data_IF_739131965701
#
_entry.id   IF_739131965701
#
_cell.length_a   1.000
_cell.length_b   1.000
_cell.length_c   1.000
_cell.angle_alpha   90.00
_cell.angle_beta   90.00
_cell.angle_gamma   90.00
#
_symmetry.space_group_name_H-M   'P 1'
#
loop_
_entity.id
_entity.type
_entity.pdbx_description
1 polymer ?
#
# COMPACT_ATOMS: atom_id res chain seq x y z
N UNK A 1 0.70 16.96 -3.81
CA UNK A 1 -0.71 17.91 -3.55
C UNK A 1 -0.18 17.79 -1.83
N UNK A 2 -0.48 18.80 -0.98
CA UNK A 2 -0.43 19.18 0.30
C UNK A 2 -1.72 18.71 1.11
N UNK A 3 -1.76 18.75 2.52
CA UNK A 3 -3.18 18.07 2.77
C UNK A 3 -3.65 19.67 3.22
N UNK A 4 -5.38 19.38 3.06
CA UNK A 4 -6.02 20.69 2.93
C UNK A 4 -6.03 21.11 4.64
N UNK A 5 -5.69 20.06 5.42
CA UNK A 5 -6.10 20.60 6.83
C UNK A 5 -4.38 21.59 7.72
N UNK A 6 -3.59 21.56 6.96
CA UNK A 6 -2.01 22.05 7.39
C UNK A 6 -1.65 21.26 8.50
N UNK A 7 -2.29 20.10 8.74
CA UNK A 7 -1.71 19.10 9.90
C UNK A 7 -0.40 18.42 9.47
N UNK A 8 1.04 18.24 10.02
CA UNK A 8 2.00 17.30 9.76
C UNK A 8 1.26 15.76 9.76
N UNK A 9 1.31 15.14 8.44
CA UNK A 9 1.02 13.39 8.58
C UNK A 9 1.57 13.03 9.29
N UNK A 10 3.23 13.35 9.97
CA UNK A 10 3.87 12.37 10.13
C UNK A 10 4.31 13.54 11.46
N UNK A 11 5.01 12.78 12.59
CA UNK A 11 5.06 13.45 13.92
C UNK A 11 6.44 12.39 13.93
N UNK A 12 7.22 13.19 14.99
CA UNK A 12 8.75 12.48 15.55
C UNK A 12 8.34 11.76 16.90
N UNK A 13 8.53 10.69 17.24
CA UNK A 13 8.77 10.30 18.39
C UNK A 13 10.04 9.73 19.14
N UNK A 14 10.26 9.49 20.25
CA UNK A 14 11.34 9.03 20.18
C UNK A 14 12.52 8.75 19.17
N UNK A 15 12.54 9.77 18.02
CA UNK A 15 13.57 9.57 17.20
C UNK A 15 13.24 8.71 16.23
N UNK A 16 11.79 8.00 16.06
CA UNK A 16 11.37 7.21 15.33
C UNK A 16 10.31 8.43 14.25
N UNK A 17 9.97 8.48 12.86
CA UNK A 17 8.81 8.74 12.49
C UNK A 17 7.54 8.23 12.79
N UNK A 18 6.38 8.65 12.96
CA UNK A 18 5.14 7.87 13.19
C UNK A 18 3.88 8.98 12.26
N UNK A 19 2.95 7.78 12.15
CA UNK A 19 1.87 8.93 11.66
C UNK A 19 1.26 9.94 12.51
N UNK A 20 0.70 11.09 12.21
CA UNK A 20 -0.25 11.87 13.18
C UNK A 20 -1.47 12.04 13.16
N UNK A 21 -2.19 10.87 12.23
CA UNK A 21 -3.71 11.26 12.36
C UNK A 21 -4.63 10.47 12.80
N UNK A 22 -3.75 8.81 13.57
CA UNK A 22 -4.74 8.42 14.20
C UNK A 22 -4.11 8.16 15.40
N UNK A 23 -4.27 8.05 16.98
CA UNK A 23 -3.89 8.41 18.14
C UNK A 23 -3.57 6.62 18.43
N UNK A 24 -4.45 5.43 17.46
CA UNK A 24 -4.37 4.13 18.08
C UNK A 24 -3.16 3.57 16.93
N UNK A 25 -2.65 4.11 16.03
CA UNK A 25 -1.70 3.31 15.17
C UNK A 25 -0.39 3.85 15.33
N UNK A 26 0.62 3.05 16.16
CA UNK A 26 1.72 4.22 16.92
C UNK A 26 3.38 3.26 16.03
N UNK A 27 3.13 2.45 15.18
CA UNK A 27 4.01 2.10 14.22
C UNK A 27 4.64 3.49 13.49
N UNK A 28 6.06 3.04 13.77
CA UNK A 28 6.46 3.62 12.21
C UNK A 28 6.96 3.75 11.10
N UNK A 29 6.86 4.97 10.48
CA UNK A 29 7.06 5.05 8.84
C UNK A 29 8.20 5.61 8.46
N UNK A 30 9.09 5.62 9.03
CA UNK A 30 10.75 5.33 8.57
C UNK A 30 10.91 4.49 7.64
N UNK A 31 12.16 5.06 7.37
CA UNK A 31 13.21 4.09 6.00
C UNK A 31 13.65 2.85 6.85
N UNK A 32 13.97 2.58 8.41
CA UNK A 32 14.08 0.90 8.79
C UNK A 32 12.72 0.63 8.93
N UNK A 33 11.45 1.13 9.12
CA UNK A 33 10.40 0.21 8.78
C UNK A 33 10.39 -0.28 7.88
N UNK A 34 10.33 0.35 6.44
CA UNK A 34 10.56 0.52 5.49
C UNK A 34 11.08 -0.76 4.93
N UNK A 35 12.32 -0.88 5.52
CA UNK A 35 13.01 -2.17 5.10
C UNK A 35 12.51 -3.19 5.84
N UNK A 36 12.38 -3.40 6.79
CA UNK A 36 11.23 -4.40 7.84
C UNK A 36 10.20 -4.83 6.95
N UNK A 37 9.35 -4.02 6.36
CA UNK A 37 8.35 -4.16 5.67
C UNK A 37 8.68 -4.89 4.36
N UNK A 38 9.70 -4.49 3.90
CA UNK A 38 10.11 -5.19 2.77
C UNK A 38 10.67 -6.66 2.71
N UNK A 39 11.45 -6.87 3.83
CA UNK A 39 11.86 -8.18 3.99
C UNK A 39 10.83 -9.05 4.68
N UNK A 40 9.43 -8.54 5.19
CA UNK A 40 8.08 -8.98 5.49
C UNK A 40 7.94 -9.90 4.60
N UNK A 41 7.60 -8.50 3.49
CA UNK A 41 7.22 -9.07 2.04
C UNK A 41 7.57 -10.09 1.27
N UNK A 42 8.69 -10.13 1.34
CA UNK A 42 10.02 -11.32 0.74
C UNK A 42 9.45 -12.54 1.49
N UNK A 43 9.73 -12.46 2.58
CA UNK A 43 9.23 -14.05 3.37
C UNK A 43 7.91 -14.61 3.02
N UNK A 44 7.05 -13.54 3.22
CA UNK A 44 5.80 -13.91 2.79
C UNK A 44 5.45 -14.66 1.51
N UNK A 45 6.40 -13.99 0.17
CA UNK A 45 6.43 -14.13 -0.83
C UNK A 45 6.96 -15.49 -1.20
N UNK A 46 8.13 -15.93 -0.94
CA UNK A 46 9.08 -17.36 -0.21
C UNK A 46 7.83 -17.95 -0.16
N UNK A 47 7.16 -17.88 1.26
CA UNK A 47 6.45 -18.89 1.72
C UNK A 47 5.20 -19.17 0.88
N UNK A 48 4.33 -18.13 0.48
CA UNK A 48 3.41 -18.49 -0.22
C UNK A 48 3.92 -19.09 -2.07
N UNK A 49 5.08 -18.82 -2.38
CA UNK A 49 5.67 -19.03 -3.58
C UNK A 49 4.86 -18.09 -4.76
N UNK A 50 4.43 -17.09 -4.08
CA UNK A 50 4.01 -15.55 -5.05
C UNK A 50 2.79 -15.07 -4.13
N UNK A 51 2.78 -13.97 -4.58
CA UNK A 51 2.69 -12.53 -4.22
C UNK A 51 0.80 -12.85 -3.20
N UNK A 52 0.04 -13.98 -3.29
CA UNK A 52 -1.18 -14.10 -2.22
C UNK A 52 -1.38 -15.59 -2.54
N UNK A 53 -2.41 -15.92 -1.54
CA UNK A 53 -2.87 -17.78 -1.40
C UNK A 53 -4.02 -17.71 -2.36
N UNK A 54 -4.54 -18.78 -2.84
CA UNK A 54 -5.71 -19.03 -3.28
C UNK A 54 -5.44 -18.51 -4.99
N UNK A 55 -4.32 -19.04 -5.58
CA UNK A 55 -4.29 -18.64 -6.85
C UNK A 55 -5.33 -18.39 -8.13
N UNK A 56 -5.88 -19.68 -8.25
CA UNK A 56 -6.80 -19.81 -8.95
C UNK A 56 -8.08 -18.79 -8.85
N UNK A 57 -8.62 -18.41 -7.66
CA UNK A 57 -9.56 -17.62 -7.66
C UNK A 57 -9.10 -15.84 -7.60
N UNK A 58 -7.98 -15.78 -7.36
CA UNK A 58 -7.71 -14.18 -7.52
C UNK A 58 -7.38 -14.20 -9.60
N UNK A 59 -6.75 -15.42 -9.50
CA UNK A 59 -6.63 -15.18 -11.00
C UNK A 59 -7.86 -15.25 -11.90
N UNK A 60 -9.06 -15.38 -11.81
CA UNK A 60 -10.56 -15.76 -12.13
C UNK A 60 -10.48 -14.37 -12.38
N UNK A 61 -11.03 -13.70 -10.88
CA UNK A 61 -11.50 -12.42 -10.41
C UNK A 61 -10.83 -11.09 -11.30
N UNK A 62 -9.46 -11.19 -11.55
CA UNK A 62 -8.75 -10.61 -12.25
C UNK A 62 -8.20 -10.66 -14.02
N UNK A 63 -9.12 -11.59 -14.42
CA UNK A 63 -9.12 -11.88 -15.77
C UNK A 63 -9.76 -10.80 -16.57
N UNK A 64 -8.87 -10.75 -17.63
CA UNK A 64 -9.24 -9.63 -18.70
C UNK A 64 -10.61 -9.57 -19.02
N UNK A 65 -11.39 -8.26 -18.38
CA UNK A 65 -12.48 -7.98 -19.27
C UNK A 65 -12.36 -6.85 -20.42
N UNK A 66 -13.64 -7.19 -20.98
CA UNK A 66 -13.66 -6.25 -22.62
C UNK A 66 -14.40 -4.94 -22.02
N UNK A 67 -15.23 -5.00 -20.86
CA UNK A 67 -15.81 -3.83 -20.88
C UNK A 67 -15.68 -3.53 -19.25
N UNK A 68 -14.41 -3.87 -18.71
CA UNK A 68 -13.81 -2.97 -17.00
C UNK A 68 -12.67 -3.66 -17.20
N UNK A 69 -11.81 -2.63 -16.37
CA UNK A 69 -10.63 -3.45 -15.85
C UNK A 69 -10.38 -4.04 -14.45
N UNK A 70 -9.99 -5.13 -14.03
CA UNK A 70 -9.62 -5.79 -13.02
C UNK A 70 -9.32 -4.29 -11.76
N UNK A 71 -9.55 -4.44 -10.49
CA UNK A 71 -9.38 -3.36 -9.44
C UNK A 71 -8.47 -4.56 -8.34
N UNK A 72 -7.58 -4.26 -7.74
CA UNK A 72 -6.90 -4.40 -6.74
C UNK A 72 -6.73 -3.62 -5.41
N UNK A 73 -7.09 -3.43 -4.35
CA UNK A 73 -7.18 -2.62 -3.26
C UNK A 73 -6.19 -2.88 -2.35
N UNK A 74 -5.38 -2.40 -1.79
CA UNK A 74 -4.14 -2.72 -0.62
C UNK A 74 -4.27 -2.01 0.11
N UNK A 75 -4.93 -2.03 1.53
CA UNK A 75 -5.22 -1.00 2.82
C UNK A 75 -3.92 -1.73 4.03
N UNK A 76 -3.37 -0.44 4.45
CA UNK A 76 -2.22 -0.21 4.81
C UNK A 76 -0.88 -0.99 3.78
N UNK A 77 -1.10 -0.66 3.00
CA UNK A 77 0.06 -0.60 1.70
C UNK A 77 1.62 -0.79 2.35
N UNK A 78 1.98 0.57 3.34
CA UNK A 78 3.44 0.28 3.85
C UNK A 78 4.53 0.82 2.88
N UNK A 79 5.35 0.34 3.24
CA UNK A 79 6.26 0.40 1.69
C UNK A 79 5.86 0.51 0.53
N UNK A 80 4.65 -0.07 -0.02
CA UNK A 80 4.15 -0.30 -1.66
C UNK A 80 4.47 -1.76 -1.94
N UNK A 81 5.28 -2.31 -1.19
CA UNK A 81 5.99 -3.26 -2.43
C UNK A 81 4.31 -4.44 -2.97
N UNK A 82 3.95 -4.80 -1.90
CA UNK A 82 3.04 -6.26 -1.97
C UNK A 82 2.07 -5.58 -3.43
N UNK A 83 1.70 -4.15 -3.33
CA UNK A 83 0.63 -3.37 -4.13
C UNK A 83 1.65 -3.25 -5.94
N UNK A 84 2.67 -3.18 -5.93
CA UNK A 84 3.66 -2.88 -6.95
C UNK A 84 3.78 -4.47 -7.62
N UNK A 85 4.20 -4.81 -6.59
CA UNK A 85 4.10 -6.66 -7.14
C UNK A 85 3.20 -7.31 -7.82
N UNK A 86 1.99 -6.80 -7.29
CA UNK A 86 0.41 -7.30 -8.24
C UNK A 86 0.00 -6.30 -9.59
N UNK A 87 0.68 -5.15 -9.46
CA UNK A 87 0.51 -4.67 -10.37
C UNK A 87 1.06 -4.66 -11.67
N UNK A 88 2.63 -5.06 -11.55
CA UNK A 88 3.27 -6.09 -12.12
C UNK A 88 3.01 -7.47 -12.71
N UNK A 89 2.27 -7.90 -11.99
CA UNK A 89 1.69 -9.29 -12.51
C UNK A 89 0.63 -9.38 -13.20
N UNK A 90 -0.37 -7.99 -12.75
CA UNK A 90 -1.44 -7.79 -13.68
C UNK A 90 -1.74 -6.79 -13.84
N UNK A 91 -0.90 -6.51 -15.28
CA UNK A 91 -0.75 -5.09 -15.83
C UNK A 91 -2.03 -4.95 -16.11
N UNK A 92 -3.14 -5.69 -16.52
CA UNK A 92 -4.51 -5.48 -17.36
C UNK A 92 -5.34 -4.52 -15.84
N UNK A 93 -4.97 -5.06 -15.05
CA UNK A 93 -5.60 -4.84 -13.80
C UNK A 93 -5.35 -3.13 -13.00
N UNK A 94 -6.00 -2.32 -12.37
CA UNK A 94 -5.46 -1.20 -11.67
C UNK A 94 -5.78 -1.96 -9.89
N UNK A 95 -4.35 -1.14 -9.61
CA UNK A 95 -3.98 -1.07 -8.05
C UNK A 95 -3.67 -0.34 -7.39
N UNK A 96 -4.48 0.05 -6.08
CA UNK A 96 -4.79 1.02 -5.21
C UNK A 96 -4.33 0.70 -3.91
N UNK A 97 -2.98 1.46 -3.60
CA UNK A 97 -2.41 1.44 -2.03
C UNK A 97 -2.79 2.29 -1.51
N UNK A 98 -3.56 1.86 0.07
CA UNK A 98 -3.87 3.15 1.03
C UNK A 98 -3.11 3.14 1.87
N UNK A 99 -2.87 4.32 2.50
CA UNK A 99 -1.89 4.35 4.02
C UNK A 99 -2.15 5.37 4.64
N UNK A 100 -2.18 5.45 5.97
CA UNK A 100 -1.54 6.81 6.63
C UNK A 100 -0.43 7.71 6.18
N UNK A 101 0.58 7.26 5.93
CA UNK A 101 1.89 8.22 5.09
C UNK A 101 1.98 8.18 3.74
N UNK A 102 2.25 8.65 3.46
CA UNK A 102 2.78 8.14 1.73
C UNK A 102 3.92 7.38 1.34
N UNK A 103 3.50 6.51 0.69
CA UNK A 103 4.52 5.58 -0.03
C UNK A 103 6.15 6.14 -0.07
N UNK A 104 7.03 6.21 0.08
CA UNK A 104 8.37 6.42 -0.19
C UNK A 104 8.78 5.74 -1.22
N UNK A 105 8.51 5.91 -2.41
CA UNK A 105 8.93 4.72 -3.59
C UNK A 105 9.99 5.07 -4.22
N UNK A 106 11.17 4.59 -4.07
CA UNK A 106 12.64 4.84 -5.32
C UNK A 106 12.86 3.55 -6.63
N UNK A 107 12.03 4.22 -7.46
CA UNK A 107 11.87 3.56 -8.74
C UNK A 107 10.45 3.81 -9.75
N UNK A 108 10.69 3.31 -10.63
CA UNK A 108 9.87 3.47 -11.76
C UNK A 108 8.39 2.43 -11.24
N UNK A 109 7.50 3.27 -11.04
CA UNK A 109 6.33 2.09 -10.53
C UNK A 109 5.48 1.80 -11.55
N UNK A 110 4.85 1.06 -11.46
CA UNK A 110 4.09 0.38 -12.99
C UNK A 110 2.84 1.55 -12.90
N UNK A 111 2.53 1.56 -14.40
CA UNK A 111 1.56 3.15 -14.56
C UNK A 111 0.13 2.39 -14.17
N UNK A 112 -0.52 1.10 -13.78
CA UNK A 112 -1.04 1.08 -13.65
C UNK A 112 -1.29 0.82 -11.66
N UNK A 113 0.07 1.04 -10.95
CA UNK A 113 -0.17 1.67 -9.63
C UNK A 113 0.02 2.72 -9.09
N UNK A 114 -0.90 2.65 -8.18
CA UNK A 114 -0.95 3.92 -7.30
C UNK A 114 -1.57 4.25 -5.76
N UNK A 115 -0.63 5.08 -5.25
CA UNK A 115 -0.68 5.19 -3.99
C UNK A 115 -1.49 6.82 -3.78
N UNK A 116 -2.49 6.60 -2.46
CA UNK A 116 -3.01 7.46 -2.09
C UNK A 116 -2.91 7.05 -0.26
N UNK A 117 -2.92 8.70 0.25
CA UNK A 117 -2.72 8.81 2.02
C UNK A 117 -4.37 8.63 2.12
N UNK A 118 -5.06 7.62 3.42
CA UNK A 118 -6.14 8.13 3.39
C UNK A 118 -6.20 7.46 5.32
N UNK A 119 -6.97 8.13 5.54
CA UNK A 119 -7.90 7.61 6.67
C UNK A 119 -8.80 6.82 7.13
N UNK A 120 -9.51 5.97 7.96
CA UNK A 120 -10.77 4.88 7.70
C UNK A 120 -11.68 6.08 8.29
N UNK A 121 -11.82 7.22 9.63
CA UNK A 121 -12.95 8.26 9.49
C UNK A 121 -12.66 9.42 10.00
N UNK A 122 -12.96 10.43 9.58
CA UNK A 122 -14.74 10.97 9.91
C UNK A 122 -15.24 11.51 9.03
N UNK A 123 -16.46 11.35 8.04
CA UNK A 123 -17.81 11.96 9.33
C UNK A 123 -18.92 11.02 9.25
N UNK A 124 -19.22 10.96 10.17
CA UNK A 124 -20.87 10.31 10.53
C UNK A 124 -21.73 11.76 10.06
N UNK A 125 -22.97 11.40 9.29
CA UNK A 125 -24.07 11.98 8.64
C UNK A 125 -25.42 11.40 9.70
#
# INVERSE_FOLDING_TARGET
>A
MADPSGEARVKEVEGRLVQNVNELYMLPADATEHDRLELQSFALNLALEGNYPAREAVRAALVPRRDRRGGVLDIGTGSGSWAESMAREFPHADVLGIDLVAVARAGSTPTNCRSVVATSCHESV
#
